data_IF_840217426793
#
_entry.id   IF_840217426793
#
_cell.length_a   1.000
_cell.length_b   1.000
_cell.length_c   1.000
_cell.angle_alpha   90.00
_cell.angle_beta   90.00
_cell.angle_gamma   90.00
#
_symmetry.space_group_name_H-M   'P 1'
#
loop_
_entity.id
_entity.type
_entity.pdbx_description
1 polymer ?
#
# COMPACT_ATOMS: atom_id res chain seq x y z
N UNK A 1 -12.75 -12.91 -25.93
CA UNK A 1 -12.72 -11.94 -24.80
C UNK A 1 -11.99 -12.25 -23.55
N UNK A 2 -10.87 -11.17 -23.59
CA UNK A 2 -10.01 -11.47 -22.62
C UNK A 2 -10.69 -10.64 -21.84
N UNK A 3 -10.95 -11.68 -20.19
CA UNK A 3 -11.68 -10.97 -19.12
C UNK A 3 -10.40 -10.23 -18.17
N UNK A 4 -11.06 -8.67 -18.55
CA UNK A 4 -10.13 -7.48 -17.75
C UNK A 4 -9.94 -8.04 -16.43
N UNK A 5 -8.32 -8.23 -15.64
CA UNK A 5 -8.54 -8.73 -14.51
C UNK A 5 -8.83 -8.04 -13.79
N UNK A 6 -9.62 -8.44 -13.03
CA UNK A 6 -10.58 -7.79 -11.61
C UNK A 6 -9.30 -6.94 -10.94
N UNK A 7 -9.20 -5.47 -11.39
CA UNK A 7 -8.45 -4.80 -10.58
C UNK A 7 -8.43 -4.62 -8.69
N UNK A 8 -7.56 -5.58 -8.51
CA UNK A 8 -8.12 -5.63 -6.70
C UNK A 8 -7.85 -4.10 -6.09
N UNK A 9 -9.21 -3.96 -5.43
CA UNK A 9 -9.21 -2.34 -4.66
C UNK A 9 -8.10 -2.63 -3.31
N UNK A 10 -7.53 -1.60 -3.61
CA UNK A 10 -6.46 -1.56 -2.31
C UNK A 10 -7.06 -1.54 -0.65
N UNK A 11 -7.34 -2.33 0.05
CA UNK A 11 -7.66 -1.77 0.95
C UNK A 11 -6.73 -1.43 2.29
N UNK A 12 -5.30 -1.59 1.82
CA UNK A 12 -4.91 -1.43 3.08
C UNK A 12 -2.74 -0.82 2.32
N UNK A 13 -2.59 -0.36 2.57
CA UNK A 13 -1.00 0.25 2.62
C UNK A 13 0.22 0.22 3.60
N UNK A 14 1.05 -0.78 3.07
CA UNK A 14 2.47 -0.64 4.15
C UNK A 14 3.13 0.34 4.16
N UNK A 15 3.57 1.45 4.98
CA UNK A 15 4.33 2.54 4.85
C UNK A 15 5.62 2.93 5.27
N UNK A 16 6.34 3.54 4.65
CA UNK A 16 8.32 3.41 4.79
C UNK A 16 8.12 3.73 6.24
N UNK A 17 7.20 4.80 6.94
CA UNK A 17 7.30 4.85 8.45
C UNK A 17 6.60 4.11 9.36
N UNK A 18 6.53 3.20 8.85
CA UNK A 18 6.08 1.84 9.49
C UNK A 18 4.56 1.87 9.82
N UNK A 19 3.77 2.45 9.20
CA UNK A 19 2.63 2.55 9.78
C UNK A 19 1.50 1.89 8.48
N UNK A 20 0.71 1.30 9.28
CA UNK A 20 -0.61 0.41 8.29
C UNK A 20 -1.32 1.41 7.68
N UNK A 21 -1.93 1.70 7.06
CA UNK A 21 -2.76 2.48 6.49
C UNK A 21 -4.12 2.01 5.84
N UNK A 22 -5.47 2.03 6.71
CA UNK A 22 -6.42 0.98 5.80
C UNK A 22 -7.46 2.25 4.97
N UNK A 23 -7.52 1.84 4.06
CA UNK A 23 -8.79 2.89 3.12
C UNK A 23 -9.71 2.93 3.47
N UNK A 24 -10.13 4.75 3.20
CA UNK A 24 -11.11 5.53 4.10
C UNK A 24 -11.79 5.29 3.27
N UNK A 25 -13.46 5.35 3.66
CA UNK A 25 -15.00 4.85 3.07
C UNK A 25 -15.05 6.69 3.14
N UNK A 26 -14.96 7.35 4.55
CA UNK A 26 -15.26 8.32 5.09
C UNK A 26 -14.23 9.08 5.96
N UNK A 27 -14.71 9.69 7.11
CA UNK A 27 -13.87 10.66 7.87
C UNK A 27 -13.05 9.91 8.48
N UNK A 28 -11.85 10.05 8.72
CA UNK A 28 -10.94 8.79 9.60
C UNK A 28 -11.38 9.34 10.76
N UNK A 29 -11.33 7.78 11.92
CA UNK A 29 -11.68 8.32 13.41
C UNK A 29 -10.84 9.40 13.70
N UNK A 30 -11.29 10.16 15.07
CA UNK A 30 -10.63 11.32 15.41
C UNK A 30 -9.14 11.38 16.07
N UNK A 31 -8.35 12.15 15.88
CA UNK A 31 -6.77 12.32 15.92
C UNK A 31 -6.21 11.21 14.82
N UNK A 32 -6.45 10.72 14.03
CA UNK A 32 -5.72 9.89 13.15
C UNK A 32 -5.35 10.26 12.22
N UNK A 33 -3.88 10.00 12.08
CA UNK A 33 -2.99 10.41 10.59
C UNK A 33 -3.51 9.93 9.48
N UNK A 34 -3.66 10.89 8.32
CA UNK A 34 -3.96 10.65 6.95
C UNK A 34 -3.46 10.73 6.41
N UNK A 35 -3.12 9.30 5.07
CA UNK A 35 -2.27 9.39 3.50
C UNK A 35 -3.19 9.32 2.80
N UNK A 36 -2.65 10.21 2.03
CA UNK A 36 -3.23 10.32 0.43
C UNK A 36 -2.38 10.14 -0.52
N UNK A 37 -2.01 9.16 -1.41
CA UNK A 37 -1.25 8.86 -2.21
C UNK A 37 -1.77 8.41 -3.57
N UNK A 38 -0.95 8.25 -4.62
CA UNK A 38 -0.96 7.64 -5.94
C UNK A 38 0.07 6.92 -6.10
N UNK A 39 -0.29 6.09 -7.77
CA UNK A 39 0.26 5.04 -7.69
C UNK A 39 1.28 5.68 -8.34
N UNK A 40 2.52 5.05 -8.18
CA UNK A 40 3.72 5.08 -9.37
C UNK A 40 2.70 4.24 -10.77
N UNK A 41 3.45 3.83 -11.84
CA UNK A 41 3.10 3.48 -12.69
C UNK A 41 4.59 2.64 -13.45
N UNK A 42 4.39 1.06 -13.70
CA UNK A 42 5.21 0.42 -14.15
C UNK A 42 6.68 0.77 -14.39
N UNK A 43 6.45 1.80 -15.38
CA UNK A 43 7.98 2.32 -15.71
C UNK A 43 8.45 3.43 -15.51
N UNK A 44 7.45 4.01 -14.36
CA UNK A 44 8.33 4.89 -12.98
C UNK A 44 9.21 4.22 -12.48
N UNK A 45 8.39 2.60 -11.85
CA UNK A 45 9.23 1.83 -10.91
C UNK A 45 10.17 1.20 -11.52
N UNK A 46 10.21 1.05 -12.72
CA UNK A 46 11.21 0.40 -13.52
C UNK A 46 12.31 1.11 -13.75
N UNK A 47 12.17 2.73 -13.70
CA UNK A 47 13.12 3.77 -14.51
C UNK A 47 14.08 4.09 -12.84
N UNK A 48 13.17 4.13 -11.51
CA UNK A 48 13.50 4.45 -10.37
C UNK A 48 14.83 2.71 -9.90
N UNK A 49 13.85 1.90 -10.18
CA UNK A 49 14.53 0.35 -9.88
C UNK A 49 14.59 0.71 -8.03
N UNK A 50 14.85 -0.51 -7.93
CA UNK A 50 14.53 -1.41 -6.25
C UNK A 50 15.56 -0.58 -5.36
N UNK A 51 16.76 -0.07 -5.83
CA UNK A 51 17.73 0.86 -4.95
C UNK A 51 17.39 2.18 -4.86
N UNK A 52 16.82 2.97 -6.39
CA UNK A 52 16.31 4.34 -6.50
C UNK A 52 14.78 4.19 -5.38
N UNK A 53 13.87 2.92 -5.25
CA UNK A 53 13.17 3.01 -4.36
C UNK A 53 12.74 2.96 -3.11
N UNK A 54 13.84 2.15 -2.80
CA UNK A 54 14.44 2.22 -1.10
C UNK A 54 15.14 3.62 -0.93
N UNK A 55 16.11 4.24 -1.93
CA UNK A 55 16.11 5.82 -1.49
C UNK A 55 15.00 6.85 -1.20
N UNK A 56 14.14 6.61 -2.47
CA UNK A 56 12.85 7.15 -2.19
C UNK A 56 12.08 6.72 -0.93
N UNK A 57 12.69 5.68 -0.39
CA UNK A 57 11.09 5.32 1.18
C UNK A 57 11.67 5.76 2.21
N UNK A 58 13.11 6.16 2.15
CA UNK A 58 14.14 6.54 3.18
C UNK A 58 13.92 7.82 3.14
N UNK A 59 13.71 9.08 1.97
CA UNK A 59 13.47 10.45 2.21
C UNK A 59 12.19 11.08 2.03
N UNK A 60 11.15 10.15 1.28
CA UNK A 60 9.71 10.70 1.22
C UNK A 60 8.82 9.35 1.99
N UNK A 61 7.81 9.45 2.33
CA UNK A 61 6.68 8.73 2.20
C UNK A 61 5.92 7.77 1.19
N UNK A 62 6.14 6.45 1.32
CA UNK A 62 6.15 5.49 0.03
C UNK A 62 5.82 4.31 0.73
N UNK A 63 4.40 4.08 -0.13
CA UNK A 63 3.56 3.18 0.58
C UNK A 63 3.31 1.73 -0.16
N UNK A 64 3.67 0.44 0.00
CA UNK A 64 3.48 -0.55 -0.77
C UNK A 64 1.52 -1.37 -0.36
N UNK A 65 1.15 -1.13 -1.05
CA UNK A 65 -0.42 -1.76 -1.33
C UNK A 65 -0.57 -2.98 -1.66
N UNK A 66 -1.88 -3.06 -1.24
CA UNK A 66 -2.35 -4.38 -1.21
C UNK A 66 -2.84 -4.98 -2.18
N UNK A 67 -2.64 -4.07 -3.63
CA UNK A 67 -2.91 -4.25 -4.76
C UNK A 67 -1.24 -4.11 -5.46
N UNK A 68 -0.46 -4.76 -4.96
CA UNK A 68 1.20 -4.34 -5.44
C UNK A 68 1.45 -3.48 -6.10
N UNK A 69 0.82 -2.67 -5.50
CA UNK A 69 1.29 -1.16 -6.43
C UNK A 69 2.12 -0.11 -5.27
N UNK A 70 2.95 0.50 -5.72
CA UNK A 70 3.70 1.90 -4.97
C UNK A 70 2.90 2.52 -5.11
N UNK A 71 3.00 3.14 -4.00
CA UNK A 71 2.02 5.01 -3.45
C UNK A 71 2.89 5.79 -2.89
N UNK A 72 2.90 6.81 -4.04
CA UNK A 72 4.19 8.26 -3.43
C UNK A 72 2.97 9.34 -2.53
N UNK A 73 3.08 9.77 -1.63
CA UNK A 73 2.32 10.81 -1.57
C UNK A 73 1.95 12.05 -2.09
N UNK A 74 0.65 12.42 -1.94
CA UNK A 74 0.32 13.77 -2.61
C UNK A 74 0.92 15.27 -2.68
N UNK A 75 1.14 15.25 -3.87
CA UNK A 75 2.41 16.60 -4.25
C UNK A 75 3.67 15.74 -4.87
N UNK A 76 3.75 14.36 -5.14
CA UNK A 76 4.86 14.12 -5.46
C UNK A 76 5.25 13.53 -6.96
N UNK A 77 3.45 13.56 -7.24
CA UNK A 77 3.99 13.31 -8.86
C UNK A 77 2.21 13.79 -9.10
N UNK A 78 2.02 13.84 -10.68
CA UNK A 78 0.35 14.47 -11.11
C UNK A 78 -0.25 13.30 -10.80
N UNK A 79 -1.67 13.62 -9.78
CA UNK A 79 -2.43 12.85 -9.78
C UNK A 79 -3.45 12.22 -11.32
N UNK A 80 -3.15 13.02 -12.33
CA UNK A 80 -3.81 12.57 -13.13
C UNK A 80 -3.90 11.31 -14.21
N UNK A 81 -5.22 10.92 -13.75
CA UNK A 81 -4.57 9.36 -14.54
C UNK A 81 -4.77 8.17 -13.38
N UNK A 82 -4.12 8.35 -12.84
CA UNK A 82 -3.54 7.66 -11.06
C UNK A 82 -4.52 6.63 -10.51
N UNK A 83 -4.49 5.62 -10.20
CA UNK A 83 -5.12 5.18 -8.97
C UNK A 83 -4.86 5.77 -7.52
N UNK A 84 -5.49 6.51 -6.75
CA UNK A 84 -5.70 7.12 -5.79
C UNK A 84 -5.84 5.99 -5.05
N UNK A 85 -4.74 6.34 -3.92
CA UNK A 85 -5.21 5.79 -2.11
C UNK A 85 -5.61 6.56 -1.10
N UNK A 86 -6.53 6.61 0.10
CA UNK A 86 -6.95 7.70 0.88
C UNK A 86 -7.10 6.50 2.08
N UNK A 87 -6.08 7.09 2.88
CA UNK A 87 -6.16 6.00 4.19
C UNK A 87 -5.88 6.58 5.50
N UNK A 88 -6.68 5.69 6.65
CA UNK A 88 -5.84 6.40 8.02
C UNK A 88 -5.33 5.50 8.28
N UNK A 89 -4.16 5.82 9.25
CA UNK A 89 -3.30 5.22 10.17
C UNK A 89 -3.95 4.58 11.26
N UNK A 90 -3.50 3.15 11.27
CA UNK A 90 -3.80 2.57 12.12
C UNK A 90 -3.33 2.86 13.76
N UNK A 91 -3.77 2.29 14.62
CA UNK A 91 -3.46 2.63 15.87
C UNK A 91 -1.77 1.66 16.26
N UNK A 92 -0.90 1.87 17.39
CA UNK A 92 -0.10 0.85 17.52
C UNK A 92 -0.73 -0.76 17.89
N UNK A 93 -1.85 -0.90 18.69
CA UNK A 93 -2.47 -2.02 19.14
C UNK A 93 -3.50 -2.67 17.73
N UNK A 94 -3.65 -1.35 16.94
CA UNK A 94 -4.99 -2.33 15.90
C UNK A 94 -2.85 -2.43 14.75
N UNK A 95 -2.36 -2.00 14.56
CA UNK A 95 -0.88 -2.37 13.48
C UNK A 95 -0.59 -4.00 14.04
N UNK A 96 -0.65 -4.12 15.42
CA UNK A 96 0.13 -5.20 16.23
C UNK A 96 -1.04 -6.60 15.78
N UNK A 97 -2.23 -6.41 15.77
CA UNK A 97 -3.01 -7.20 15.06
C UNK A 97 -2.88 -7.26 14.08
N UNK A 98 -3.45 -6.54 13.32
CA UNK A 98 -3.31 -6.50 11.45
C UNK A 98 -1.91 -7.09 11.16
N UNK A 99 -0.78 -7.37 11.72
CA UNK A 99 0.85 -7.83 11.59
C UNK A 99 0.19 -9.27 11.93
N UNK A 100 -0.12 -9.65 12.37
CA UNK A 100 -0.31 -10.75 13.20
C UNK A 100 -1.09 -11.31 12.11
N UNK A 101 -2.39 -10.97 11.75
CA UNK A 101 -3.09 -11.39 10.87
C UNK A 101 -2.68 -11.78 9.58
N UNK A 102 -1.98 -10.82 9.15
CA UNK A 102 -0.87 -10.20 7.98
C UNK A 102 0.18 -11.62 7.56
N UNK A 103 0.98 -11.94 8.52
CA UNK A 103 1.62 -13.17 8.53
C UNK A 103 0.73 -14.40 8.83
N UNK A 104 0.11 -14.67 9.63
CA UNK A 104 -1.19 -16.12 9.83
C UNK A 104 -1.24 -16.32 8.31
N UNK A 105 -1.72 -15.03 7.93
CA UNK A 105 -2.31 -15.54 6.38
C UNK A 105 -1.43 -15.88 5.39
N UNK A 106 0.03 -14.74 5.11
CA UNK A 106 0.98 -15.16 4.33
C UNK A 106 1.41 -16.72 4.63
N UNK A 107 1.58 -17.25 5.90
CA UNK A 107 2.28 -17.88 6.39
C UNK A 107 1.31 -19.58 5.61
N UNK A 108 -0.10 -19.43 5.87
CA UNK A 108 -1.06 -20.30 5.35
C UNK A 108 -1.21 -20.37 4.06
N UNK A 109 -1.37 -19.34 3.22
CA UNK A 109 -1.06 -19.49 1.68
C UNK A 109 0.23 -20.14 1.02
N UNK A 110 1.54 -19.78 1.54
CA UNK A 110 2.28 -20.68 1.71
C UNK A 110 2.59 -22.03 1.37
N UNK A 111 2.47 -22.25 2.31
CA UNK A 111 1.54 -24.13 2.55
C UNK A 111 1.27 -24.10 1.96
N UNK A 112 -0.05 -23.90 1.63
CA UNK A 112 -1.50 -24.16 0.64
C UNK A 112 -0.64 -24.10 -0.67
N UNK A 113 0.38 -23.20 -1.27
CA UNK A 113 0.91 -23.18 -2.59
C UNK A 113 1.59 -24.01 -2.55
N UNK A 114 2.93 -24.60 -1.57
CA UNK A 114 3.19 -25.67 -1.76
C UNK A 114 2.64 -27.16 -1.31
N UNK A 115 1.29 -27.30 -1.62
CA UNK A 115 0.92 -28.55 -1.34
C UNK A 115 0.14 -29.28 -2.92
N UNK A 116 0.54 -28.16 -3.84
CA UNK A 116 -0.06 -28.05 -5.45
C UNK A 116 1.22 -28.20 -6.13
#
# INVERSE_FOLDING_TARGET
MATKPSTMETELVLASDGAIYVSLEDKPPAGRRVFTGYALSADECAQHGTRGLLRWASLQLLALGSDGRVYVGEGLVDPRGRKKFRGYALTPEEAKRAAREIHRTAFNVTIAARTK
#
